data_IF_779257370828
#
_entry.id   IF_779257370828
#
_cell.length_a   1.000
_cell.length_b   1.000
_cell.length_c   1.000
_cell.angle_alpha   90.00
_cell.angle_beta   90.00
_cell.angle_gamma   90.00
#
_symmetry.space_group_name_H-M   'P 1'
#
loop_
_entity.id
_entity.type
_entity.pdbx_description
1 polymer ?
#
# COMPACT_ATOMS: atom_id res chain seq x y z
N UNK A 1 -11.07 17.47 43.38
CA UNK A 1 -9.71 17.32 42.85
C UNK A 1 -10.53 15.92 41.83
N UNK A 2 -10.61 17.07 40.03
CA UNK A 2 -11.14 15.82 39.47
C UNK A 2 -9.92 15.67 38.79
N UNK A 3 -9.84 14.43 38.37
CA UNK A 3 -8.59 13.77 37.55
C UNK A 3 -9.04 13.25 36.69
N UNK A 4 -8.57 14.19 35.29
CA UNK A 4 -8.29 13.62 34.22
C UNK A 4 -7.48 12.89 33.90
N UNK A 5 -7.47 11.53 33.22
CA UNK A 5 -7.32 11.05 32.36
C UNK A 5 -7.86 9.81 31.23
N UNK A 6 -7.80 10.00 29.90
CA UNK A 6 -7.93 9.44 28.98
C UNK A 6 -8.50 7.56 28.69
N UNK A 7 -9.58 7.81 27.95
CA UNK A 7 -10.08 7.03 27.00
C UNK A 7 -9.64 7.23 25.80
N UNK A 8 -9.22 6.97 25.11
CA UNK A 8 -8.65 7.07 24.06
C UNK A 8 -9.19 6.19 22.90
N UNK A 9 -10.29 6.29 22.47
CA UNK A 9 -11.52 4.91 22.00
C UNK A 9 -10.85 4.49 20.34
N UNK A 10 -10.00 3.33 21.09
CA UNK A 10 -9.47 2.09 20.16
C UNK A 10 -9.73 2.54 18.54
N UNK A 11 -8.58 3.31 18.10
CA UNK A 11 -8.73 3.23 16.51
C UNK A 11 -7.20 1.77 16.36
N UNK A 12 -8.25 0.53 16.47
CA UNK A 12 -7.21 -0.44 15.67
C UNK A 12 -6.93 -0.42 14.52
N UNK A 13 -5.59 0.07 13.96
CA UNK A 13 -4.76 -0.43 12.69
C UNK A 13 -5.58 -1.08 11.77
N UNK A 14 -5.80 -1.17 10.35
CA UNK A 14 -6.63 -1.88 9.68
C UNK A 14 -5.48 -3.36 10.02
N UNK A 15 -4.11 -3.39 10.03
CA UNK A 15 -3.28 -4.61 10.44
C UNK A 15 -3.71 -5.21 11.40
N UNK A 16 -3.76 -4.64 12.33
CA UNK A 16 -4.43 -5.23 14.10
C UNK A 16 -5.58 -6.05 13.30
N UNK A 17 -6.35 -5.61 12.59
CA UNK A 17 -7.34 -6.36 12.27
C UNK A 17 -7.32 -7.82 11.49
N UNK A 18 -6.40 -6.95 10.22
CA UNK A 18 -6.61 -7.96 9.42
C UNK A 18 -4.57 -8.11 8.36
N UNK A 19 -4.27 -9.11 9.52
CA UNK A 19 -2.83 -8.62 9.34
C UNK A 19 -2.12 -9.52 8.05
N UNK A 20 -1.37 -8.51 7.48
CA UNK A 20 -0.70 -8.79 5.91
C UNK A 20 0.04 -10.15 5.97
N UNK A 21 1.02 -10.70 7.27
CA UNK A 21 1.98 -11.94 7.09
C UNK A 21 1.42 -12.41 8.34
N UNK A 22 1.36 -13.79 8.02
CA UNK A 22 1.03 -15.17 8.99
C UNK A 22 2.32 -15.49 9.93
N UNK A 23 2.51 -16.05 10.70
CA UNK A 23 3.68 -15.95 11.63
C UNK A 23 4.72 -16.73 10.82
N UNK A 24 4.59 -17.33 10.28
CA UNK A 24 5.93 -17.26 8.77
C UNK A 24 6.66 -16.62 7.89
N UNK A 25 5.94 -14.92 8.31
CA UNK A 25 6.46 -14.33 7.27
C UNK A 25 5.77 -14.01 5.62
N UNK A 26 4.98 -15.10 5.65
CA UNK A 26 4.24 -15.18 4.26
C UNK A 26 3.17 -14.51 4.21
N UNK A 27 2.77 -13.75 3.03
CA UNK A 27 1.54 -12.70 3.35
C UNK A 27 0.32 -13.84 3.24
N UNK A 28 -0.56 -13.01 4.16
CA UNK A 28 -1.62 -13.86 4.12
C UNK A 28 -2.52 -13.93 2.74
N UNK A 29 -3.17 -15.15 2.35
CA UNK A 29 -4.18 -14.79 1.12
C UNK A 29 -5.25 -14.10 1.29
N UNK A 30 -5.99 -14.32 2.44
CA UNK A 30 -6.98 -13.35 3.05
C UNK A 30 -7.12 -11.85 3.16
N UNK A 31 -5.67 -11.86 3.10
CA UNK A 31 -5.22 -9.81 3.40
C UNK A 31 -5.42 -9.35 2.09
N UNK A 32 -4.77 -10.78 0.59
CA UNK A 32 -4.46 -10.11 -0.42
C UNK A 32 -5.89 -10.43 -0.97
N UNK A 33 -6.47 -10.93 -0.98
CA UNK A 33 -8.01 -11.52 -1.43
C UNK A 33 -9.16 -10.17 -0.81
N UNK A 34 -8.87 -9.29 0.14
CA UNK A 34 -9.27 -8.45 0.88
C UNK A 34 -9.01 -7.04 0.26
N UNK A 35 -7.97 -6.97 -0.09
CA UNK A 35 -7.46 -6.07 -0.97
C UNK A 35 -7.90 -6.34 -2.64
N UNK A 36 -7.77 -6.76 -3.38
CA UNK A 36 -8.49 -7.07 -4.38
C UNK A 36 -9.54 -6.57 -4.11
N UNK A 37 -10.50 -7.36 -3.41
CA UNK A 37 -11.75 -6.84 -2.97
C UNK A 37 -12.40 -5.26 -3.03
N UNK A 38 -11.00 -4.70 -2.55
CA UNK A 38 -11.42 -3.18 -1.86
C UNK A 38 -10.76 -3.00 -3.24
N UNK A 39 -9.75 -3.02 -4.24
CA UNK A 39 -9.34 -2.51 -5.68
C UNK A 39 -10.59 -2.00 -6.73
N UNK A 40 -11.54 -3.61 -7.01
CA UNK A 40 -12.42 -3.88 -7.80
C UNK A 40 -14.25 -3.19 -6.71
N UNK A 41 -13.91 -2.82 -5.77
CA UNK A 41 -14.50 -1.87 -4.76
C UNK A 41 -14.66 -0.83 -4.85
N UNK A 42 -13.18 0.05 -5.25
CA UNK A 42 -13.03 1.04 -5.54
C UNK A 42 -13.08 1.76 -3.99
N UNK A 43 -12.71 0.86 -2.93
CA UNK A 43 -12.57 1.47 -1.49
C UNK A 43 -11.28 2.27 -1.45
N UNK A 44 -11.12 3.43 -2.52
CA UNK A 44 -9.94 4.03 -1.88
C UNK A 44 -9.73 4.16 -0.64
N UNK A 45 -10.49 4.77 0.70
CA UNK A 45 -10.00 5.06 1.97
C UNK A 45 -10.01 3.84 2.76
N UNK A 46 -9.76 2.73 2.55
CA UNK A 46 -9.63 1.36 3.17
C UNK A 46 -8.16 1.26 2.59
N UNK A 47 -7.96 1.28 0.98
CA UNK A 47 -6.71 1.11 0.75
C UNK A 47 -5.65 2.40 0.96
N UNK A 48 -5.47 3.57 1.07
CA UNK A 48 -4.99 4.44 1.24
C UNK A 48 -4.61 4.42 3.13
N UNK A 49 -5.55 3.72 3.38
CA UNK A 49 -5.79 3.62 5.19
C UNK A 49 -4.25 2.52 5.13
N UNK A 50 -4.51 1.39 4.17
CA UNK A 50 -3.76 0.01 4.30
C UNK A 50 -2.34 0.49 3.80
N UNK A 51 -2.27 1.37 2.92
CA UNK A 51 -0.73 1.34 2.24
C UNK A 51 -0.27 2.29 2.92
N UNK A 52 -0.49 3.37 4.06
CA UNK A 52 0.03 4.44 4.67
C UNK A 52 0.50 3.80 6.27
N UNK A 53 0.27 2.45 6.30
CA UNK A 53 0.66 2.04 7.35
C UNK A 53 1.80 0.77 6.94
N UNK A 54 1.85 0.54 5.82
CA UNK A 54 2.30 -0.15 5.11
C UNK A 54 4.17 0.23 5.21
N UNK A 55 5.12 -0.55 4.93
CA UNK A 55 6.71 0.06 4.88
C UNK A 55 7.11 -0.31 3.44
N UNK A 56 7.42 0.52 2.54
CA UNK A 56 8.25 0.12 1.50
C UNK A 56 8.14 -1.45 1.05
N UNK A 57 9.12 -2.30 1.88
CA UNK A 57 9.50 -3.79 1.37
C UNK A 57 8.16 -4.26 2.02
N UNK A 58 7.12 -3.67 2.75
CA UNK A 58 5.46 -5.04 2.73
C UNK A 58 4.81 -4.47 1.56
N UNK A 59 4.70 -3.14 1.44
CA UNK A 59 3.86 -2.54 -0.10
C UNK A 59 4.28 -3.48 -1.28
N UNK A 60 5.44 -3.53 -1.46
CA UNK A 60 6.13 -4.20 -2.60
C UNK A 60 5.74 -5.71 -2.35
N UNK A 61 6.13 -6.07 -1.35
CA UNK A 61 5.70 -8.09 -1.45
C UNK A 61 3.60 -8.07 -1.56
N UNK A 62 3.27 -6.59 -1.25
CA UNK A 62 1.66 -7.01 -1.22
C UNK A 62 1.55 -7.14 -2.94
N UNK A 63 2.01 -6.26 -3.87
CA UNK A 63 2.25 -5.58 -5.48
C UNK A 63 2.34 -6.63 -5.94
N UNK A 64 3.63 -7.39 -5.26
CA UNK A 64 4.13 -8.70 -6.05
C UNK A 64 2.98 -10.22 -5.94
N UNK A 65 2.18 -9.91 -4.47
CA UNK A 65 1.74 -11.19 -4.28
C UNK A 65 -0.17 -10.42 -5.03
N UNK A 66 0.06 -9.10 -5.85
CA UNK A 66 -1.51 -9.13 -6.56
C UNK A 66 -1.21 -9.40 -7.46
N UNK A 67 -2.57 -9.75 -8.14
CA UNK A 67 -2.62 -9.76 -9.86
C UNK A 67 -2.13 -9.05 -11.20
N UNK A 68 -1.82 -8.74 -12.00
CA UNK A 68 -1.37 -7.62 -12.41
C UNK A 68 -2.37 -6.57 -13.02
N UNK A 69 -3.52 -7.03 -13.01
CA UNK A 69 -4.47 -5.87 -13.54
C UNK A 69 -4.76 -5.01 -11.81
N UNK A 70 -4.41 -5.94 -10.77
CA UNK A 70 -5.30 -5.26 -9.19
C UNK A 70 -3.73 -4.35 -9.27
N UNK A 71 -2.62 -4.12 -9.56
CA UNK A 71 -1.62 -3.70 -9.36
C UNK A 71 -1.58 -2.24 -9.44
N UNK A 72 -2.15 -2.21 -10.58
CA UNK A 72 -2.35 -0.74 -11.57
C UNK A 72 -3.44 -0.07 -10.42
N UNK A 73 -4.38 -0.84 -10.23
CA UNK A 73 -5.77 -0.28 -10.19
C UNK A 73 -4.99 0.03 -8.24
N UNK A 74 -4.78 -0.84 -7.26
CA UNK A 74 -3.85 0.01 -6.20
C UNK A 74 -3.22 1.55 -6.39
N UNK A 75 -2.75 1.41 -7.26
CA UNK A 75 -1.40 2.77 -7.46
C UNK A 75 -2.67 4.27 -7.47
N UNK A 76 -3.39 3.09 -8.74
CA UNK A 76 -4.52 4.58 -9.20
C UNK A 76 -5.39 5.38 -8.24
N UNK A 77 -5.78 4.42 -7.02
CA UNK A 77 -7.21 4.46 -6.23
C UNK A 77 -6.13 5.15 -5.03
N UNK A 78 -5.04 5.01 -4.63
CA UNK A 78 -4.04 5.49 -3.58
C UNK A 78 -3.14 6.69 -4.13
N UNK A 79 -3.06 6.86 -5.47
CA UNK A 79 -2.40 7.92 -5.97
C UNK A 79 -1.48 8.91 -5.08
N UNK A 80 -1.52 9.80 -4.45
CA UNK A 80 -0.56 10.29 -3.86
C UNK A 80 -0.57 9.60 -2.55
N UNK A 81 -1.35 9.42 -1.81
CA UNK A 81 -1.00 8.18 -0.59
C UNK A 81 0.02 7.19 -0.83
N UNK A 82 0.21 6.57 -2.28
CA UNK A 82 1.00 5.46 -2.18
C UNK A 82 2.49 5.74 -2.69
N UNK A 83 2.92 5.20 -1.62
CA UNK A 83 4.70 5.38 -1.70
C UNK A 83 5.35 4.32 -3.12
N UNK A 84 5.40 5.62 -3.83
CA UNK A 84 6.58 4.98 -5.00
C UNK A 84 8.24 4.29 -4.84
N UNK A 85 8.31 4.43 -3.27
CA UNK A 85 9.86 3.87 -3.20
C UNK A 85 9.56 2.28 -3.10
N UNK A 86 8.30 1.63 -2.48
CA UNK A 86 8.17 0.61 -2.87
C UNK A 86 8.29 -0.05 -3.79
N UNK A 87 7.79 0.43 -5.22
CA UNK A 87 8.33 -0.08 -6.50
C UNK A 87 9.93 -0.96 -6.92
N UNK A 88 10.59 -0.28 -5.54
CA UNK A 88 12.02 -0.50 -5.46
C UNK A 88 12.07 -1.91 -5.06
N UNK A 89 11.00 -2.53 -4.21
CA UNK A 89 11.70 -3.35 -3.76
C UNK A 89 10.84 -4.62 -4.45
N UNK A 90 10.39 -4.71 -5.46
CA UNK A 90 9.85 -5.53 -7.01
C UNK A 90 10.88 -5.62 -7.80
N UNK A 91 11.09 -7.11 -7.98
CA UNK A 91 11.29 -7.74 -9.37
C UNK A 91 11.11 -6.22 -10.62
N UNK A 92 12.51 -6.36 -11.26
CA UNK A 92 12.62 -5.25 -12.57
C UNK A 92 11.44 -5.33 -13.67
N UNK A 93 10.92 -6.90 -13.42
CA UNK A 93 10.00 -7.08 -14.59
C UNK A 93 8.88 -6.45 -14.12
N UNK A 94 8.39 -6.88 -12.83
CA UNK A 94 6.92 -6.70 -12.26
C UNK A 94 6.98 -5.01 -12.51
N UNK A 95 8.03 -4.41 -11.72
CA UNK A 95 8.21 -2.89 -11.91
C UNK A 95 7.91 -2.30 -13.42
N UNK A 96 8.56 -2.78 -14.21
CA UNK A 96 8.75 -1.92 -15.73
C UNK A 96 7.59 -2.26 -15.96
N UNK A 97 6.66 -3.61 -15.64
CA UNK A 97 5.09 -4.05 -16.28
C UNK A 97 4.16 -2.63 -15.40
N UNK A 98 4.25 -2.30 -14.34
CA UNK A 98 3.32 -1.48 -13.59
C UNK A 98 3.77 -0.37 -14.39
N UNK A 99 5.06 0.20 -13.98
CA UNK A 99 4.94 1.56 -14.88
C UNK A 99 4.83 1.67 -16.34
N UNK A 100 4.67 0.76 -17.29
CA UNK A 100 4.10 0.50 -18.77
C UNK A 100 2.65 0.60 -18.80
N UNK A 101 1.77 0.32 -17.97
CA UNK A 101 0.43 0.54 -17.62
C UNK A 101 -0.26 1.51 -17.05
N UNK A 102 0.59 2.47 -15.63
CA UNK A 102 0.57 3.91 -15.31
C UNK A 102 -0.06 4.38 -16.21
N UNK A 103 -0.97 5.59 -15.61
CA UNK A 103 -1.09 7.16 -16.45
C UNK A 103 0.30 7.77 -16.52
N UNK A 104 1.07 8.30 -17.23
CA UNK A 104 2.39 9.00 -17.28
C UNK A 104 2.26 10.31 -16.41
N UNK A 105 1.24 10.83 -15.85
CA UNK A 105 0.78 11.51 -14.81
C UNK A 105 1.33 11.30 -13.62
N UNK A 106 0.03 10.14 -13.33
CA UNK A 106 0.14 9.13 -11.83
C UNK A 106 2.24 9.04 -11.99
N UNK A 107 2.91 7.87 -12.87
CA UNK A 107 4.39 8.11 -12.51
C UNK A 107 5.04 9.33 -12.74
N UNK A 108 4.96 10.59 -13.20
CA UNK A 108 5.44 11.56 -12.96
C UNK A 108 5.37 11.98 -11.42
N UNK A 109 4.37 12.16 -11.23
CA UNK A 109 4.25 12.32 -9.51
C UNK A 109 4.82 11.23 -8.70
N UNK A 110 4.99 10.28 -8.64
CA UNK A 110 5.77 9.24 -7.94
C UNK A 110 7.24 9.42 -8.06
N UNK A 111 7.77 9.70 -9.40
CA UNK A 111 9.45 9.37 -9.62
C UNK A 111 9.91 11.31 -8.62
N UNK A 112 8.54 12.26 -8.49
CA UNK A 112 9.16 13.47 -8.03
C UNK A 112 9.00 12.97 -6.49
N UNK A 113 8.55 11.82 -6.02
CA UNK A 113 8.55 12.02 -4.20
C UNK A 113 9.62 11.28 -4.09
N UNK A 114 10.12 10.37 -5.03
CA UNK A 114 11.69 9.47 -5.27
C UNK A 114 13.06 10.47 -4.79
N UNK A 115 12.64 11.34 -6.18
CA UNK A 115 13.99 12.42 -5.74
C UNK A 115 14.26 13.08 -4.52
N UNK A 116 12.74 13.02 -4.13
CA UNK A 116 13.06 13.94 -2.66
C UNK A 116 13.57 13.00 -1.13
N UNK A 117 13.24 12.31 -2.01
CA UNK A 117 14.06 11.39 -0.30
C UNK A 117 14.88 10.96 -0.42
N UNK A 118 16.13 10.76 -1.35
CA UNK A 118 17.05 10.14 -1.64
C UNK A 118 18.17 11.93 -1.98
N UNK A 119 17.40 13.06 -1.22
CA UNK A 119 18.22 14.17 -1.00
C UNK A 119 18.88 14.59 0.18
N UNK A 120 18.83 13.62 0.97
CA UNK A 120 19.87 13.93 2.51
C UNK A 120 20.96 13.46 3.09
#
# INVERSE_FOLDING_TARGET
>A
MAEHMDVAQSTASVLDRLPMREEGGEIRREFVEQISRAIHGADTPFLREVVAELHEADLGDLIGALEPEDRVGLVELTGADFDFSALNELDDSVREEILEELEPETVAEGVRELDSDDAI
#
